data_IF_371286377720
#
_entry.id   IF_371286377720
#
_cell.length_a   1.000
_cell.length_b   1.000
_cell.length_c   1.000
_cell.angle_alpha   90.00
_cell.angle_beta   90.00
_cell.angle_gamma   90.00
#
_symmetry.space_group_name_H-M   'P 1'
#
loop_
_entity.id
_entity.type
_entity.pdbx_description
1 polymer ?
#
# COMPACT_ATOMS: atom_id res chain seq x y z
N UNK A 1 1.42 2.33 -35.32
CA UNK A 1 2.25 1.82 -33.82
C UNK A 1 1.80 2.04 -32.88
N UNK A 2 0.77 2.70 -32.23
CA UNK A 2 0.70 3.47 -31.25
C UNK A 2 0.66 2.47 -30.09
N UNK A 3 2.49 2.47 -28.77
CA UNK A 3 2.60 2.13 -27.81
C UNK A 3 2.00 2.45 -27.01
N UNK A 4 1.16 1.59 -26.53
CA UNK A 4 0.56 1.59 -24.91
C UNK A 4 1.45 2.03 -23.97
N UNK A 5 1.81 3.20 -23.92
CA UNK A 5 1.85 3.65 -22.67
C UNK A 5 1.27 2.66 -21.27
N UNK A 6 1.50 2.03 -21.05
CA UNK A 6 0.96 1.70 -19.45
C UNK A 6 1.14 3.22 -18.73
N UNK A 7 -0.30 3.45 -18.20
CA UNK A 7 -0.18 4.86 -16.91
C UNK A 7 -0.07 4.29 -15.88
N UNK A 8 1.28 4.31 -15.59
CA UNK A 8 1.63 4.54 -14.17
C UNK A 8 1.51 5.29 -13.83
N UNK A 9 0.15 6.01 -13.51
CA UNK A 9 -0.16 6.90 -12.61
C UNK A 9 -0.79 6.91 -11.58
N UNK A 10 0.28 7.55 -10.59
CA UNK A 10 -0.08 7.26 -9.39
C UNK A 10 -1.15 7.97 -9.02
N UNK A 11 -2.29 7.10 -8.34
CA UNK A 11 -3.53 7.93 -7.81
C UNK A 11 -3.32 8.64 -6.27
N UNK A 12 -4.09 9.87 -6.22
CA UNK A 12 -3.99 10.67 -5.11
C UNK A 12 -4.52 10.56 -4.14
N UNK A 13 -4.30 9.44 -2.84
CA UNK A 13 -5.47 8.79 -1.74
C UNK A 13 -5.11 9.86 -0.49
N UNK A 14 -6.30 10.05 -0.07
CA UNK A 14 -6.49 10.86 1.22
C UNK A 14 -6.83 10.08 2.54
N UNK A 15 -6.31 9.76 3.35
CA UNK A 15 -6.11 8.98 4.29
C UNK A 15 -6.08 9.92 6.21
N UNK A 16 -7.53 9.40 6.55
CA UNK A 16 -7.95 10.04 7.86
C UNK A 16 -6.73 8.72 9.37
N UNK A 17 -6.25 9.64 9.57
CA UNK A 17 -5.34 8.45 10.96
C UNK A 17 -5.53 9.29 11.74
N UNK A 18 -5.56 8.90 13.15
CA UNK A 18 -5.85 9.12 14.68
C UNK A 18 -3.80 9.98 14.72
N UNK A 19 -3.65 11.23 15.66
CA UNK A 19 -3.10 11.77 15.61
C UNK A 19 -1.43 10.47 16.29
N UNK A 20 -2.01 9.35 17.05
CA UNK A 20 -1.23 8.82 17.88
C UNK A 20 -0.06 8.18 16.62
N UNK A 21 -1.13 6.89 15.84
CA UNK A 21 -1.11 6.12 14.76
C UNK A 21 0.03 7.44 13.38
N UNK A 22 -0.80 8.28 13.30
CA UNK A 22 -0.06 9.62 12.49
C UNK A 22 1.50 9.63 13.23
N UNK A 23 1.80 9.94 14.55
CA UNK A 23 3.52 9.89 15.02
C UNK A 23 3.98 8.71 14.96
N UNK A 24 3.42 7.86 15.05
CA UNK A 24 4.25 6.68 14.89
C UNK A 24 4.80 6.03 13.76
N UNK A 25 3.88 6.65 12.83
CA UNK A 25 4.04 6.37 11.18
C UNK A 25 5.26 7.23 10.46
N UNK A 26 5.44 8.96 10.85
CA UNK A 26 6.25 9.39 11.00
C UNK A 26 7.57 8.97 11.88
N UNK A 27 7.74 8.63 12.90
CA UNK A 27 8.92 8.09 13.44
C UNK A 27 9.31 7.06 12.13
N UNK A 28 8.62 5.97 11.96
CA UNK A 28 8.83 5.05 11.44
C UNK A 28 9.81 5.42 9.88
N UNK A 29 8.84 6.34 9.34
CA UNK A 29 9.77 6.99 7.99
C UNK A 29 11.10 7.83 8.01
N UNK A 30 11.15 8.28 9.22
CA UNK A 30 12.15 9.08 9.54
C UNK A 30 13.49 7.97 9.54
N UNK A 31 13.17 6.66 10.27
CA UNK A 31 14.34 5.75 10.66
C UNK A 31 14.65 4.82 9.24
N UNK A 32 13.60 4.86 8.32
CA UNK A 32 13.89 4.13 7.25
C UNK A 32 14.27 4.91 6.19
N UNK A 33 14.85 6.33 6.69
CA UNK A 33 14.57 7.16 5.40
C UNK A 33 13.93 7.50 4.41
N UNK A 34 12.60 7.20 4.51
CA UNK A 34 11.51 6.62 3.53
C UNK A 34 10.40 7.38 3.71
N UNK A 35 9.78 7.91 2.31
CA UNK A 35 8.79 9.01 1.97
C UNK A 35 7.47 7.95 2.74
N UNK A 36 6.67 8.59 3.31
CA UNK A 36 5.26 8.32 3.82
C UNK A 36 4.53 7.06 3.07
N UNK A 37 3.97 8.21 1.72
CA UNK A 37 3.70 6.81 0.93
C UNK A 37 4.33 5.87 0.50
N UNK A 38 5.33 5.52 0.49
CA UNK A 38 5.94 4.38 -0.01
C UNK A 38 5.77 3.34 1.30
N UNK A 39 5.73 4.27 2.51
CA UNK A 39 5.63 3.35 3.67
C UNK A 39 4.26 2.69 3.82
N UNK A 40 3.39 3.28 3.92
CA UNK A 40 1.93 3.12 3.56
C UNK A 40 1.43 2.27 2.36
N UNK A 41 2.30 2.32 1.73
CA UNK A 41 2.20 1.03 0.42
C UNK A 41 2.46 0.48 1.05
N UNK A 42 3.59 0.12 1.36
CA UNK A 42 4.43 -1.60 2.07
C UNK A 42 3.79 -1.64 3.08
N UNK A 43 3.09 -1.10 4.01
CA UNK A 43 2.00 -1.49 5.33
C UNK A 43 0.85 -2.24 4.35
N UNK A 44 -0.28 -1.27 3.70
CA UNK A 44 -1.12 -1.90 2.69
C UNK A 44 -0.79 -3.35 2.28
N UNK A 45 0.17 -3.65 1.62
CA UNK A 45 0.97 -4.96 0.69
C UNK A 45 1.01 -6.18 1.70
N UNK A 46 1.83 -5.56 2.59
CA UNK A 46 1.97 -6.91 3.88
C UNK A 46 0.72 -7.24 4.18
N UNK A 47 -0.41 -6.44 4.71
CA UNK A 47 -1.89 -6.64 5.62
C UNK A 47 -2.21 -7.52 4.47
N UNK A 48 -2.35 -7.11 2.96
CA UNK A 48 -2.97 -7.60 2.01
C UNK A 48 -2.55 -9.06 2.07
N UNK A 49 -0.95 -9.41 1.79
CA UNK A 49 -0.64 -10.76 1.43
C UNK A 49 -0.76 -11.78 2.50
N UNK A 50 -0.75 -11.19 3.65
CA UNK A 50 -1.11 -11.86 5.10
C UNK A 50 -2.81 -12.42 5.24
N UNK A 51 -3.82 -11.21 4.95
CA UNK A 51 -4.95 -11.80 4.19
C UNK A 51 -5.29 -12.48 3.41
N UNK A 52 -4.68 -12.63 2.12
CA UNK A 52 -5.05 -13.39 1.41
C UNK A 52 -4.72 -14.91 1.17
N UNK A 53 -3.13 -14.89 2.07
CA UNK A 53 -2.89 -16.18 2.75
C UNK A 53 -4.00 -16.84 3.77
N UNK A 54 -4.14 -16.52 4.89
CA UNK A 54 -4.88 -16.72 5.57
C UNK A 54 -6.63 -17.13 5.20
N UNK A 55 -7.06 -16.74 4.27
CA UNK A 55 -8.32 -16.28 3.18
C UNK A 55 -7.87 -17.15 1.94
N UNK A 56 -7.38 -17.91 1.50
CA UNK A 56 -7.16 -18.71 0.37
C UNK A 56 -7.38 -18.15 -1.24
N UNK A 57 -7.52 -16.34 -0.85
CA UNK A 57 -8.03 -15.71 -1.79
C UNK A 57 -7.40 -15.90 -3.11
N UNK A 58 -6.26 -16.09 -3.02
CA UNK A 58 -5.27 -16.85 -4.38
C UNK A 58 -6.19 -18.05 -5.02
N UNK A 59 -6.46 -18.87 -4.87
CA UNK A 59 -7.51 -19.71 -5.28
C UNK A 59 -8.47 -19.33 -5.87
N UNK A 60 -9.13 -18.39 -5.96
CA UNK A 60 -10.28 -17.90 -5.60
C UNK A 60 -10.50 -17.42 -7.46
N UNK A 61 -11.26 -17.81 -8.09
CA UNK A 61 -11.82 -17.27 -9.67
C UNK A 61 -11.77 -15.43 -9.75
N UNK A 62 -12.84 -15.40 -8.76
CA UNK A 62 -13.16 -13.87 -8.94
C UNK A 62 -12.10 -12.86 -8.22
N UNK A 63 -11.00 -13.19 -7.66
CA UNK A 63 -10.27 -12.83 -6.59
C UNK A 63 -9.12 -11.87 -8.22
N UNK A 64 -9.24 -10.58 -7.96
CA UNK A 64 -8.78 -9.82 -9.19
C UNK A 64 -7.32 -9.84 -8.81
#
# INVERSE_FOLDING_TARGET
MQKNQKNNKSEIISIRLDALTKEKLAYICELEYRHMSLQIRKIIQDYIKNYEQNFNLTNREDYP
#
